data_IF_575244750394
#
_entry.id   IF_575244750394
#
_cell.length_a   1.000
_cell.length_b   1.000
_cell.length_c   1.000
_cell.angle_alpha   90.00
_cell.angle_beta   90.00
_cell.angle_gamma   90.00
#
_symmetry.space_group_name_H-M   'P 1'
#
loop_
_entity.id
_entity.type
_entity.pdbx_description
1 polymer ?
#
# COMPACT_ATOMS: atom_id res chain seq x y z
N UNK A 1 17.87 -32.44 14.26
CA UNK A 1 16.52 -30.82 15.01
C UNK A 1 16.34 -29.68 14.37
N UNK A 2 17.74 -28.82 13.95
CA UNK A 2 17.80 -27.63 13.28
C UNK A 2 16.56 -27.44 11.92
N UNK A 3 16.78 -28.46 11.06
CA UNK A 3 16.14 -28.57 10.34
C UNK A 3 14.90 -28.33 10.01
N UNK A 4 14.00 -29.07 11.16
CA UNK A 4 12.38 -28.96 11.01
C UNK A 4 12.41 -27.33 11.78
N UNK A 5 13.04 -26.73 12.77
CA UNK A 5 13.01 -25.41 14.01
C UNK A 5 12.46 -24.67 12.00
N UNK A 6 13.88 -24.41 11.06
CA UNK A 6 14.20 -23.64 10.12
C UNK A 6 13.20 -24.06 9.08
N UNK A 7 12.48 -24.84 8.85
CA UNK A 7 11.12 -25.13 8.11
C UNK A 7 10.19 -24.70 8.75
N UNK A 8 9.82 -24.97 9.98
CA UNK A 8 8.42 -24.35 10.32
C UNK A 8 8.52 -22.74 10.63
N UNK A 9 9.63 -21.86 10.78
CA UNK A 9 10.10 -20.56 10.77
C UNK A 9 9.34 -19.84 9.39
N UNK A 10 10.02 -20.24 8.21
CA UNK A 10 9.91 -20.06 6.63
C UNK A 10 8.64 -19.99 6.30
N UNK A 11 7.98 -21.18 7.21
CA UNK A 11 6.18 -21.75 6.20
C UNK A 11 5.26 -20.95 7.59
N UNK A 12 5.93 -20.37 8.82
CA UNK A 12 4.87 -18.89 9.51
C UNK A 12 5.64 -17.73 8.52
N UNK A 13 6.23 -18.05 8.69
CA UNK A 13 6.69 -15.83 7.97
C UNK A 13 6.23 -15.98 6.17
N UNK A 14 6.48 -16.79 5.70
CA UNK A 14 5.36 -17.23 4.42
C UNK A 14 3.82 -16.78 4.69
N UNK A 15 3.48 -17.32 5.26
CA UNK A 15 2.02 -17.43 5.94
C UNK A 15 1.23 -16.50 6.29
N UNK A 16 2.00 -15.62 7.41
CA UNK A 16 2.15 -14.45 7.89
C UNK A 16 1.99 -13.18 6.81
N UNK A 17 2.65 -13.28 5.65
CA UNK A 17 3.00 -12.25 4.75
C UNK A 17 1.55 -12.62 3.52
N UNK A 18 1.53 -13.54 3.78
CA UNK A 18 -0.07 -13.59 2.86
C UNK A 18 -1.69 -13.54 3.32
N UNK A 19 -1.11 -13.63 4.81
CA UNK A 19 -2.32 -12.64 5.58
C UNK A 19 -2.34 -11.01 5.99
N UNK A 20 -1.14 -10.73 5.77
CA UNK A 20 -1.13 -9.50 6.09
C UNK A 20 -1.63 -8.56 4.90
N UNK A 21 -2.40 -7.84 5.13
CA UNK A 21 -3.69 -7.00 4.22
C UNK A 21 -3.38 -5.47 4.33
N UNK A 22 -2.62 -4.93 3.50
CA UNK A 22 -2.18 -3.28 3.56
C UNK A 22 -3.15 -2.59 3.90
N UNK A 23 -3.55 -1.63 4.78
CA UNK A 23 -4.82 -0.41 4.88
C UNK A 23 -4.20 0.62 4.22
N UNK A 24 -4.94 1.39 3.79
CA UNK A 24 -4.85 2.54 2.92
C UNK A 24 -5.80 3.85 2.69
N UNK A 25 -5.60 4.85 3.15
CA UNK A 25 -6.46 5.67 3.67
C UNK A 25 -7.12 6.13 2.21
N UNK A 26 -8.45 6.50 2.89
CA UNK A 26 -9.43 7.19 1.56
C UNK A 26 -9.19 8.48 0.92
N UNK A 27 -9.80 8.96 0.10
CA UNK A 27 -9.84 10.27 -0.13
C UNK A 27 -10.58 11.11 0.82
N UNK A 28 -11.87 10.68 1.43
CA UNK A 28 -12.59 11.43 2.80
C UNK A 28 -11.49 11.21 3.82
N UNK A 29 -11.46 12.38 4.26
CA UNK A 29 -10.36 12.38 6.25
C UNK A 29 -10.97 11.36 6.69
N UNK A 30 -10.33 10.84 7.56
CA UNK A 30 -10.54 9.88 8.85
C UNK A 30 -10.65 8.28 8.44
N UNK A 31 -11.43 8.16 6.85
CA UNK A 31 -11.36 6.76 6.75
C UNK A 31 -10.33 5.97 5.73
N UNK A 32 -10.51 4.66 5.93
CA UNK A 32 -8.96 3.44 5.22
C UNK A 32 -10.30 2.53 4.46
N UNK A 33 -9.65 1.70 3.67
CA UNK A 33 -9.71 0.85 3.39
C UNK A 33 -8.61 -0.36 3.34
N UNK A 34 -8.95 -1.51 4.01
CA UNK A 34 -8.15 -2.54 3.71
C UNK A 34 -8.18 -3.10 1.78
N UNK A 35 -6.53 -3.17 1.12
CA UNK A 35 -6.44 -3.23 0.26
C UNK A 35 -6.42 -5.09 0.07
N UNK A 36 -6.97 -4.79 -1.15
CA UNK A 36 -7.74 -6.43 -1.62
C UNK A 36 -5.88 -7.06 -2.43
N UNK A 37 -5.77 -8.46 -2.08
CA UNK A 37 -4.75 -9.24 -2.67
C UNK A 37 -3.68 -8.35 -3.75
N UNK A 38 -2.60 -8.87 -3.28
CA UNK A 38 -1.41 -7.82 -4.68
C UNK A 38 -1.44 -6.79 -5.00
N UNK A 39 -2.29 -6.04 -3.75
CA UNK A 39 -2.13 -4.18 -3.98
C UNK A 39 -1.23 -4.04 -2.66
N UNK A 40 -0.22 -3.92 -2.84
CA UNK A 40 0.83 -4.13 -1.39
C UNK A 40 1.40 -2.56 -1.24
N UNK A 41 0.73 -1.26 -1.93
CA UNK A 41 1.29 -0.37 -2.01
C UNK A 41 -0.03 0.70 -1.93
N UNK A 42 -0.01 1.72 -0.91
CA UNK A 42 -1.10 3.03 -1.20
C UNK A 42 -0.49 3.98 -1.73
N UNK A 43 -1.23 4.80 -2.55
CA UNK A 43 -0.83 6.36 -3.23
C UNK A 43 -1.74 6.85 -3.15
N UNK A 44 -1.46 8.77 -3.01
CA UNK A 44 -1.97 10.00 -3.20
C UNK A 44 -1.65 10.54 -4.35
N UNK A 45 -2.36 11.06 -5.06
CA UNK A 45 -2.40 11.81 -6.36
C UNK A 45 -2.74 13.01 -6.38
N UNK A 46 -2.18 13.83 -7.10
CA UNK A 46 -2.14 15.41 -6.68
C UNK A 46 -2.22 16.05 -7.98
N UNK A 47 -3.26 16.63 -8.00
CA UNK A 47 -2.76 18.06 -9.53
C UNK A 47 -2.17 18.41 -9.61
N UNK A 48 -0.43 19.13 -10.80
CA UNK A 48 0.37 20.01 -10.05
C UNK A 48 -0.54 21.26 -9.98
N UNK A 49 -1.18 21.68 -10.68
CA UNK A 49 -1.55 23.17 -10.08
C UNK A 49 -2.50 23.23 -8.76
N UNK A 50 -2.49 21.86 -7.99
CA UNK A 50 -3.14 21.72 -6.88
C UNK A 50 -2.16 21.11 -5.32
N UNK A 51 -0.96 20.81 -5.33
CA UNK A 51 0.20 20.08 -4.98
C UNK A 51 -0.32 19.41 -3.72
N UNK A 52 -1.12 20.66 -2.54
CA UNK A 52 -1.08 20.09 -1.64
C UNK A 52 -2.36 19.53 -1.39
N UNK A 53 -3.59 19.42 -2.15
CA UNK A 53 -4.62 18.91 -2.37
C UNK A 53 -4.67 17.41 -2.49
N UNK A 54 -4.63 16.09 -2.05
CA UNK A 54 -4.73 14.95 -3.09
C UNK A 54 -5.96 14.68 -3.55
N UNK A 55 -6.14 14.76 -5.00
CA UNK A 55 -7.67 14.54 -6.04
C UNK A 55 -8.03 13.10 -5.53
N UNK A 56 -6.96 12.04 -5.75
CA UNK A 56 -7.29 10.28 -5.19
C UNK A 56 -6.42 10.03 -4.48
N UNK A 57 -6.54 8.97 -3.70
CA UNK A 57 -5.79 8.00 -2.80
C UNK A 57 -6.52 6.13 -2.75
N UNK A 58 -5.61 5.57 -2.53
CA UNK A 58 -6.26 4.16 -2.72
C UNK A 58 -5.00 3.18 -2.25
N UNK A 59 -5.18 2.17 -3.10
CA UNK A 59 -4.12 1.04 -3.16
C UNK A 59 -3.79 0.51 -4.71
N UNK A 60 -2.43 0.10 -4.81
CA UNK A 60 -2.09 -0.11 -5.85
C UNK A 60 -0.98 -1.47 -5.93
N UNK A 61 -0.86 -1.90 -7.27
CA UNK A 61 -0.25 -3.08 -7.53
C UNK A 61 1.39 -2.73 -7.88
N UNK A 62 1.08 -1.95 -8.27
CA UNK A 62 2.79 -0.82 -9.25
C UNK A 62 2.16 0.04 -8.53
N UNK A 63 3.03 1.19 -8.27
CA UNK A 63 3.25 2.70 -7.91
C UNK A 63 2.85 3.32 -9.35
N UNK A 64 1.49 4.06 -9.57
CA UNK A 64 0.87 4.82 -10.70
C UNK A 64 2.00 5.36 -11.36
N UNK A 65 2.41 5.73 -12.40
CA UNK A 65 3.41 6.74 -12.92
C UNK A 65 3.04 8.51 -12.93
N UNK A 66 3.94 9.23 -12.21
CA UNK A 66 3.03 10.39 -12.06
C UNK A 66 3.70 11.23 -14.29
N UNK A 67 2.55 12.45 -14.44
CA UNK A 67 2.73 12.94 -15.47
C UNK A 67 2.62 14.27 -15.76
N UNK A 68 3.13 15.06 -16.46
CA UNK A 68 2.66 16.96 -16.59
C UNK A 68 2.04 17.44 -15.63
N UNK A 69 0.58 16.75 -15.66
CA UNK A 69 -0.61 16.95 -14.43
C UNK A 69 -1.04 16.65 -13.63
N UNK A 70 -0.50 15.26 -13.57
CA UNK A 70 -0.43 14.74 -12.03
C UNK A 70 0.99 14.13 -11.52
N UNK A 71 1.05 14.44 -10.03
CA UNK A 71 2.36 13.76 -9.49
C UNK A 71 1.30 12.91 -8.85
N UNK A 72 2.02 11.69 -8.33
CA UNK A 72 1.83 9.97 -7.47
C UNK A 72 2.86 10.05 -6.79
N UNK A 73 2.51 9.48 -5.43
CA UNK A 73 3.18 9.36 -4.25
C UNK A 73 2.68 8.05 -3.96
N UNK A 74 3.78 7.12 -3.47
CA UNK A 74 3.25 5.66 -2.93
C UNK A 74 4.52 5.99 -1.63
N UNK A 75 3.62 4.49 -0.88
CA UNK A 75 4.35 4.14 0.11
C UNK A 75 3.50 2.93 0.65
N UNK A 76 4.35 2.38 1.73
CA UNK A 76 4.32 0.32 1.83
C UNK A 76 3.68 0.17 3.28
N UNK A 77 3.48 1.60 4.08
CA UNK A 77 2.84 0.96 5.59
C UNK A 77 1.69 1.47 5.75
N UNK A 78 0.66 1.05 6.66
CA UNK A 78 -0.68 1.20 7.17
C UNK A 78 -0.64 2.74 7.22
N UNK A 79 -2.08 2.86 6.54
CA UNK A 79 -2.21 4.56 6.34
C UNK A 79 -1.50 5.18 6.01
N UNK A 80 -0.46 5.38 5.00
CA UNK A 80 0.48 6.32 5.04
C UNK A 80 0.36 7.26 3.76
N UNK A 81 -0.51 6.82 3.36
CA UNK A 81 -1.31 7.95 2.22
C UNK A 81 -1.81 9.18 2.46
#
# INVERSE_FOLDING_TARGET
MKTLLLTLVVVTIVCLDLGYTLKCNKLVPLFYKTCPAGKNLCYKMFMVATPKVPVKRGCAATCPKSSALVKVVCCKTDKCN
#
